data_IF_893561006534
#
_entry.id   IF_893561006534
#
_cell.length_a   1.000
_cell.length_b   1.000
_cell.length_c   1.000
_cell.angle_alpha   90.00
_cell.angle_beta   90.00
_cell.angle_gamma   90.00
#
_symmetry.space_group_name_H-M   'P 1'
#
loop_
_entity.id
_entity.type
_entity.pdbx_description
1 polymer ?
#
# COMPACT_ATOMS: atom_id res chain seq x y z
N UNK A 1 42.44 45.23 -33.45
CA UNK A 1 42.37 44.80 -31.89
C UNK A 1 41.57 44.24 -31.43
N UNK A 2 41.42 43.38 -30.27
CA UNK A 2 41.06 42.08 -30.09
C UNK A 2 39.32 42.04 -29.73
N UNK A 3 38.35 41.62 -29.50
CA UNK A 3 37.32 40.95 -29.39
C UNK A 3 36.26 42.17 -28.24
N UNK A 4 35.29 42.12 -28.00
CA UNK A 4 34.82 40.42 -27.49
C UNK A 4 32.34 40.57 -27.88
N UNK A 5 32.21 39.51 -28.49
CA UNK A 5 30.60 39.22 -28.67
C UNK A 5 30.30 38.75 -27.30
N UNK A 6 29.83 39.78 -26.73
CA UNK A 6 28.87 39.40 -25.71
C UNK A 6 27.78 38.23 -25.60
N UNK A 7 27.62 36.99 -25.52
CA UNK A 7 26.46 35.91 -25.48
C UNK A 7 25.98 36.14 -23.92
N UNK A 8 24.67 36.44 -24.36
CA UNK A 8 23.69 36.19 -22.82
C UNK A 8 23.89 34.26 -23.28
N UNK A 9 24.13 34.00 -21.72
CA UNK A 9 23.68 32.31 -21.62
C UNK A 9 22.43 33.18 -20.81
N UNK A 10 21.09 32.78 -21.18
CA UNK A 10 19.90 32.48 -20.22
C UNK A 10 20.12 30.81 -19.40
N UNK A 11 20.79 30.81 -18.42
CA UNK A 11 20.46 30.16 -17.68
C UNK A 11 18.55 29.67 -16.73
N UNK A 12 18.20 28.49 -17.80
CA UNK A 12 16.67 28.72 -16.92
C UNK A 12 17.12 27.82 -15.73
N UNK A 13 16.64 28.34 -14.63
CA UNK A 13 16.40 27.87 -13.30
C UNK A 13 15.20 27.10 -13.23
N UNK A 14 15.12 25.77 -13.48
CA UNK A 14 13.97 25.12 -12.96
C UNK A 14 13.64 25.06 -11.03
N UNK A 15 12.94 25.89 -11.13
CA UNK A 15 12.49 26.35 -9.64
C UNK A 15 11.25 25.10 -9.19
N UNK A 16 11.70 24.23 -8.96
CA UNK A 16 10.84 22.77 -8.08
C UNK A 16 10.26 23.94 -7.05
N UNK A 17 8.87 23.92 -7.44
CA UNK A 17 7.62 25.01 -6.61
C UNK A 17 7.68 23.25 -5.51
N UNK A 18 8.00 23.10 -4.95
CA UNK A 18 7.76 22.21 -3.44
C UNK A 18 6.48 22.84 -3.26
N UNK A 19 5.42 22.01 -3.55
CA UNK A 19 4.10 22.00 -3.21
C UNK A 19 4.09 22.05 -1.07
N UNK A 20 3.26 23.68 -0.88
CA UNK A 20 3.11 23.63 0.85
C UNK A 20 2.87 22.59 1.00
N UNK A 21 3.34 22.38 2.31
CA UNK A 21 2.01 21.60 3.55
C UNK A 21 0.83 22.12 3.13
N UNK A 22 -0.09 20.55 2.52
CA UNK A 22 -1.32 21.07 3.19
C UNK A 22 -1.68 20.76 4.24
N UNK A 23 -2.46 21.46 4.99
CA UNK A 23 -3.12 21.51 6.46
C UNK A 23 -3.69 20.79 5.99
N UNK A 24 -4.05 19.12 6.67
CA UNK A 24 -4.82 18.27 7.05
C UNK A 24 -5.96 18.38 8.19
N UNK A 25 -6.95 18.79 8.41
CA UNK A 25 -7.53 18.69 9.55
C UNK A 25 -7.98 17.72 10.20
N UNK A 26 -7.16 17.18 11.59
CA UNK A 26 -7.88 15.56 11.83
C UNK A 26 -8.78 14.97 11.21
N UNK A 27 -8.98 14.07 10.67
CA UNK A 27 -9.99 13.18 10.02
C UNK A 27 -10.67 12.52 11.83
N UNK A 28 -11.84 12.18 11.84
CA UNK A 28 -12.52 11.51 12.76
C UNK A 28 -11.87 10.18 13.33
N UNK A 29 -11.30 9.66 12.22
CA UNK A 29 -10.75 7.92 12.35
C UNK A 29 -9.37 7.89 13.05
N UNK A 30 -8.55 9.35 13.03
CA UNK A 30 -7.59 9.58 13.34
C UNK A 30 -6.96 9.26 14.47
N UNK A 31 -7.71 9.42 15.44
CA UNK A 31 -7.15 8.19 16.75
C UNK A 31 -7.61 6.74 17.07
N UNK A 32 -8.15 6.35 16.07
CA UNK A 32 -8.36 4.98 15.88
C UNK A 32 -7.37 4.18 15.28
N UNK A 33 -6.32 5.24 14.69
CA UNK A 33 -4.94 4.78 14.00
C UNK A 33 -3.88 5.22 14.63
N UNK A 34 -4.03 5.59 16.04
CA UNK A 34 -3.10 5.96 16.89
C UNK A 34 -2.13 4.53 16.79
N UNK A 35 -1.10 4.56 16.48
CA UNK A 35 0.12 3.61 16.86
C UNK A 35 0.91 2.98 18.11
N UNK A 36 0.81 4.05 19.01
CA UNK A 36 1.11 4.95 20.18
C UNK A 36 0.71 3.77 21.77
N UNK A 37 -0.68 3.36 20.99
CA UNK A 37 -1.61 2.87 21.44
C UNK A 37 -1.90 1.33 21.45
N UNK A 38 -2.29 0.48 22.46
CA UNK A 38 -2.92 -0.86 21.99
C UNK A 38 -4.49 -0.89 22.26
N UNK A 39 -5.05 -0.61 20.79
CA UNK A 39 -6.85 -0.06 21.46
C UNK A 39 -7.75 -1.49 21.78
N UNK A 40 -8.85 -1.12 22.56
CA UNK A 40 -9.71 -2.00 22.75
C UNK A 40 -10.79 -2.01 22.14
N UNK A 41 -10.75 -3.42 20.76
CA UNK A 41 -12.40 -3.25 20.15
C UNK A 41 -13.36 -4.48 20.62
N UNK A 42 -14.42 -3.94 20.87
CA UNK A 42 -15.23 -5.13 21.44
C UNK A 42 -16.79 -5.62 20.07
N UNK A 43 -16.86 -6.54 19.74
CA UNK A 43 -17.51 -7.26 18.78
C UNK A 43 -18.69 -8.07 19.51
N UNK A 44 -20.10 -8.09 18.94
CA UNK A 44 -21.16 -8.62 19.72
C UNK A 44 -21.33 -9.10 18.20
N UNK A 45 -21.38 -10.30 18.38
CA UNK A 45 -22.15 -11.64 17.07
C UNK A 45 -22.84 -12.79 17.53
N UNK A 46 -24.41 -12.53 16.95
CA UNK A 46 -24.80 -14.12 17.43
C UNK A 46 -23.96 -15.17 17.39
N UNK A 47 -23.95 -16.00 18.75
CA UNK A 47 -23.12 -17.07 18.86
C UNK A 47 -23.01 -18.58 17.38
N UNK A 48 -24.06 -18.51 16.87
CA UNK A 48 -24.46 -19.17 16.03
C UNK A 48 -23.92 -18.66 14.66
N UNK A 49 -23.85 -17.29 14.16
CA UNK A 49 -23.07 -16.80 12.97
C UNK A 49 -22.05 -16.80 13.51
N UNK A 50 -21.07 -16.54 14.93
CA UNK A 50 -19.87 -16.49 14.78
C UNK A 50 -19.73 -17.92 14.88
N UNK A 51 -19.92 -18.75 15.16
CA UNK A 51 -19.50 -20.50 15.00
C UNK A 51 -19.41 -21.01 13.24
N UNK A 52 -20.56 -20.47 12.50
CA UNK A 52 -20.85 -20.45 11.04
C UNK A 52 -19.04 -19.99 10.97
N UNK A 53 -18.96 -18.42 11.08
CA UNK A 53 -17.94 -17.82 10.46
C UNK A 53 -16.57 -18.76 10.61
N UNK A 54 -16.61 -19.61 12.03
CA UNK A 54 -15.01 -19.68 12.15
C UNK A 54 -14.98 -21.49 11.59
N UNK A 55 -15.79 -22.24 11.20
CA UNK A 55 -16.55 -23.39 10.96
C UNK A 55 -16.54 -22.92 9.40
N UNK A 56 -16.81 -21.88 8.50
CA UNK A 56 -16.57 -21.55 7.18
C UNK A 56 -15.81 -20.44 6.73
N UNK A 57 -14.55 -20.35 7.54
CA UNK A 57 -13.80 -19.57 7.40
C UNK A 57 -13.17 -19.10 6.34
N UNK A 58 -13.12 -19.51 5.37
CA UNK A 58 -13.15 -20.16 4.21
C UNK A 58 -13.61 -19.10 3.28
N UNK A 59 -15.18 -18.84 3.22
CA UNK A 59 -16.37 -18.39 2.84
C UNK A 59 -16.09 -16.58 3.34
N UNK A 60 -17.05 -15.82 2.00
CA UNK A 60 -17.02 -14.18 2.09
C UNK A 60 -18.30 -13.54 2.76
N UNK A 61 -18.94 -15.00 3.63
CA UNK A 61 -20.54 -14.82 3.99
C UNK A 61 -20.17 -13.49 4.79
N UNK A 62 -20.80 -13.10 4.84
CA UNK A 62 -21.24 -11.46 5.97
C UNK A 62 -22.66 -12.23 7.32
N UNK A 63 -21.66 -11.96 8.20
CA UNK A 63 -22.25 -11.77 9.62
C UNK A 63 -22.34 -10.44 10.14
N UNK A 64 -24.30 -10.71 10.45
CA UNK A 64 -24.16 -9.06 11.60
C UNK A 64 -24.03 -9.03 12.58
N UNK A 65 -22.88 -7.69 12.75
CA UNK A 65 -22.32 -7.67 14.00
C UNK A 65 -22.22 -6.05 15.26
N UNK A 66 -22.30 -5.98 16.08
CA UNK A 66 -22.02 -4.66 16.93
C UNK A 66 -20.34 -4.22 17.16
N UNK A 67 -19.97 -3.37 16.94
CA UNK A 67 -18.56 -2.70 16.67
C UNK A 67 -18.84 -2.07 18.23
N UNK A 68 -17.82 -1.82 19.26
CA UNK A 68 -17.43 -0.68 19.83
C UNK A 68 -16.10 -0.30 19.94
N UNK A 69 -15.85 1.04 20.12
CA UNK A 69 -14.45 1.10 20.29
C UNK A 69 -14.28 2.27 21.31
N UNK A 70 -13.84 2.35 22.75
CA UNK A 70 -14.29 3.44 23.44
C UNK A 70 -15.79 3.85 23.54
N UNK A 71 -16.45 4.86 23.82
CA UNK A 71 -17.75 5.27 23.74
C UNK A 71 -18.49 5.02 22.74
N UNK A 72 -18.01 5.10 21.32
CA UNK A 72 -18.42 5.11 19.91
C UNK A 72 -19.05 3.70 20.06
N UNK A 73 -20.26 3.12 19.71
CA UNK A 73 -20.97 1.98 19.44
C UNK A 73 -22.04 1.77 17.63
N UNK A 74 -21.64 0.76 17.17
CA UNK A 74 -21.66 0.83 15.61
C UNK A 74 -22.56 -0.24 15.40
N UNK A 75 -24.01 -0.58 15.33
CA UNK A 75 -24.99 -1.59 15.21
C UNK A 75 -25.22 -1.89 14.03
N UNK A 76 -25.19 -3.33 13.44
CA UNK A 76 -25.39 -3.71 12.23
C UNK A 76 -24.89 -3.59 11.45
N UNK A 77 -23.47 -3.96 11.50
CA UNK A 77 -22.20 -4.20 10.55
C UNK A 77 -22.28 -5.27 10.51
N UNK A 78 -21.61 -5.49 9.02
CA UNK A 78 -21.26 -7.02 8.55
C UNK A 78 -20.23 -7.13 8.88
N UNK A 79 -19.42 -8.26 9.62
CA UNK A 79 -18.48 -9.20 9.59
C UNK A 79 -17.85 -10.21 8.29
N UNK A 80 -16.85 -9.96 8.00
CA UNK A 80 -16.95 -11.57 7.42
C UNK A 80 -15.28 -11.55 7.31
N UNK A 81 -14.98 -13.26 6.88
CA UNK A 81 -13.61 -13.86 6.81
C UNK A 81 -12.90 -13.32 6.11
N UNK A 82 -12.02 -12.54 5.86
CA UNK A 82 -10.63 -12.23 4.84
C UNK A 82 -9.65 -12.74 4.91
N UNK A 83 -8.82 -12.46 3.55
CA UNK A 83 -7.60 -13.17 3.45
C UNK A 83 -7.55 -14.04 2.18
N UNK A 84 -6.40 -14.83 1.90
CA UNK A 84 -6.53 -16.25 1.34
C UNK A 84 -5.80 -17.01 2.38
N UNK A 85 -4.23 -16.59 2.20
CA UNK A 85 -3.38 -18.08 2.93
C UNK A 85 -3.62 -17.31 4.19
N UNK A 86 -4.09 -16.49 5.28
CA UNK A 86 -4.18 -16.02 6.38
C UNK A 86 -5.47 -16.56 7.02
N UNK A 87 -6.21 -16.92 6.09
CA UNK A 87 -7.54 -16.99 6.80
C UNK A 87 -7.23 -18.55 8.02
N UNK A 88 -8.16 -18.56 9.04
CA UNK A 88 -8.14 -19.19 10.56
C UNK A 88 -9.29 -19.25 11.09
N UNK A 89 -9.77 -20.96 11.21
CA UNK A 89 -10.96 -21.48 11.82
C UNK A 89 -10.51 -20.57 13.83
N UNK A 90 -9.51 -20.20 13.56
CA UNK A 90 -9.08 -20.32 15.44
C UNK A 90 -9.12 -18.70 15.65
N UNK A 91 -8.67 -17.84 15.01
CA UNK A 91 -8.08 -16.73 14.98
C UNK A 91 -8.96 -16.11 13.63
N UNK A 92 -10.36 -15.99 13.18
CA UNK A 92 -10.09 -15.62 11.85
C UNK A 92 -9.89 -13.39 11.55
N UNK A 93 -9.26 -13.37 10.59
CA UNK A 93 -8.82 -12.30 10.00
C UNK A 93 -10.71 -11.75 9.28
N UNK A 94 -10.86 -11.05 10.19
CA UNK A 94 -12.35 -9.73 9.88
C UNK A 94 -12.26 -8.83 8.83
N UNK A 95 -13.03 -8.20 7.62
CA UNK A 95 -13.09 -7.67 7.10
C UNK A 95 -14.50 -7.04 7.76
N UNK A 96 -14.64 -5.44 8.45
CA UNK A 96 -15.91 -5.11 9.02
C UNK A 96 -16.53 -3.62 8.21
N UNK A 97 -17.48 -4.03 7.73
CA UNK A 97 -18.27 -3.23 6.65
C UNK A 97 -18.82 -2.56 7.24
N UNK A 98 -19.05 -1.15 7.85
CA UNK A 98 -19.98 -0.71 8.44
C UNK A 98 -21.60 -0.53 7.51
N UNK A 99 -21.32 -0.41 6.27
CA UNK A 99 -21.90 -0.10 5.32
C UNK A 99 -23.19 -1.44 4.70
N UNK A 100 -22.75 -2.56 5.34
CA UNK A 100 -23.00 -3.77 4.50
C UNK A 100 -25.09 -4.09 4.59
N UNK A 101 -25.03 -3.85 6.11
CA UNK A 101 -26.47 -3.85 6.16
C UNK A 101 -27.50 -2.98 6.80
N UNK A 102 -26.77 -1.66 6.79
CA UNK A 102 -26.90 -0.05 6.65
C UNK A 102 -26.51 0.54 5.61
N UNK A 103 -27.09 0.93 5.01
CA UNK A 103 -26.65 1.84 3.38
C UNK A 103 -26.04 3.12 4.32
N UNK A 104 -25.09 3.52 3.71
CA UNK A 104 -24.42 4.77 3.89
C UNK A 104 -24.12 4.92 5.36
N UNK A 105 -24.16 3.87 6.23
CA UNK A 105 -23.23 4.06 7.85
C UNK A 105 -22.23 3.80 7.67
N UNK A 106 -21.72 4.86 8.45
CA UNK A 106 -19.70 5.00 8.33
C UNK A 106 -19.87 5.08 10.17
N UNK A 107 -18.03 4.36 10.25
CA UNK A 107 -17.74 4.30 11.80
C UNK A 107 -16.59 5.71 11.76
N UNK A 108 -17.13 6.77 12.29
CA UNK A 108 -15.68 7.75 11.99
C UNK A 108 -15.32 8.65 10.88
N UNK A 109 -16.07 8.04 10.17
CA UNK A 109 -15.66 8.46 9.05
C UNK A 109 -15.79 7.20 7.82
N UNK A 110 -15.39 6.31 7.96
CA UNK A 110 -15.13 4.96 7.62
C UNK A 110 -15.61 4.15 7.12
N UNK A 111 -16.22 3.83 5.72
CA UNK A 111 -16.60 2.97 5.05
C UNK A 111 -16.91 1.22 5.56
N UNK A 112 -15.62 0.91 5.87
CA UNK A 112 -15.28 -0.34 6.77
C UNK A 112 -13.44 -0.05 6.96
N UNK A 113 -13.20 -1.34 7.71
CA UNK A 113 -12.27 -1.32 8.30
C UNK A 113 -11.71 -3.16 8.05
N UNK A 114 -10.06 -3.07 8.43
CA UNK A 114 -9.57 -4.61 8.37
C UNK A 114 -9.37 -4.83 9.44
N UNK A 115 -9.50 -5.92 10.69
CA UNK A 115 -9.15 -6.30 11.69
C UNK A 115 -8.37 -7.27 11.65
N UNK A 116 -6.80 -7.57 11.17
CA UNK A 116 -5.52 -8.73 10.17
C UNK A 116 -5.39 -9.32 11.73
N UNK A 117 -6.10 -10.76 11.70
CA UNK A 117 -5.40 -11.85 12.67
C UNK A 117 -3.65 -12.01 12.89
N UNK A 118 -2.95 -11.36 12.15
CA UNK A 118 -1.30 -10.96 12.02
C UNK A 118 -0.74 -12.87 12.55
N UNK A 119 -1.32 -13.84 11.65
CA UNK A 119 -1.12 -15.34 12.04
C UNK A 119 0.09 -15.59 11.09
N UNK A 120 0.60 -14.97 10.18
CA UNK A 120 1.23 -15.17 9.42
C UNK A 120 2.66 -14.78 10.05
N UNK A 121 2.94 -13.49 10.89
CA UNK A 121 3.60 -13.21 11.77
C UNK A 121 4.11 -13.04 13.02
N UNK A 122 5.23 -13.89 13.14
CA UNK A 122 5.09 -13.98 14.68
C UNK A 122 5.22 -13.00 15.63
N UNK A 123 6.35 -11.92 15.14
CA UNK A 123 5.84 -10.38 15.73
C UNK A 123 5.02 -9.63 16.32
N UNK A 124 4.07 -9.61 15.00
CA UNK A 124 2.22 -8.94 14.78
C UNK A 124 2.93 -7.75 14.85
N UNK A 125 4.55 -7.12 14.21
CA UNK A 125 4.51 -5.93 14.11
C UNK A 125 5.32 -5.67 12.46
N UNK A 126 5.77 -6.58 11.89
CA UNK A 126 6.35 -6.41 10.00
C UNK A 126 5.62 -5.64 9.60
N UNK A 127 4.14 -6.06 9.05
CA UNK A 127 3.40 -4.89 8.05
C UNK A 127 2.96 -3.61 8.68
N UNK A 128 2.93 -3.44 10.46
CA UNK A 128 2.82 -2.40 11.07
C UNK A 128 3.96 -1.31 10.86
N UNK A 129 5.11 -1.83 11.16
CA UNK A 129 6.30 -1.38 10.73
C UNK A 129 6.89 -1.01 9.22
N UNK A 130 7.01 -1.73 8.24
CA UNK A 130 6.67 -1.28 7.27
C UNK A 130 5.81 -0.13 6.59
N UNK A 131 4.23 -0.21 6.70
CA UNK A 131 3.91 1.18 6.44
C UNK A 131 3.84 2.17 7.31
N UNK A 132 4.57 2.33 8.40
CA UNK A 132 5.02 3.32 9.30
C UNK A 132 6.06 4.04 8.62
N UNK A 133 7.15 2.95 8.61
CA UNK A 133 8.41 3.87 7.06
C UNK A 133 7.88 4.22 6.12
N UNK A 134 7.04 3.15 5.39
CA UNK A 134 6.07 4.26 3.91
C UNK A 134 5.78 5.43 4.32
N UNK A 135 5.24 5.66 5.52
CA UNK A 135 4.60 7.03 6.29
C UNK A 135 5.58 8.12 6.12
N UNK A 136 6.74 7.62 7.11
CA UNK A 136 7.38 8.72 6.98
C UNK A 136 8.31 9.03 5.92
N UNK A 137 8.53 8.14 4.59
CA UNK A 137 9.22 8.54 3.34
C UNK A 137 8.38 8.50 2.73
N UNK A 138 7.13 9.88 3.25
CA UNK A 138 5.95 10.29 2.66
C UNK A 138 5.08 9.47 0.82
N UNK A 139 5.45 8.27 1.18
CA UNK A 139 5.15 7.33 0.63
C UNK A 139 3.20 6.88 1.24
N UNK A 140 2.62 7.22 0.17
CA UNK A 140 1.25 6.57 0.54
C UNK A 140 0.46 5.62 1.06
N UNK A 141 0.71 5.09 2.12
CA UNK A 141 0.37 4.28 2.83
C UNK A 141 -0.83 4.15 3.48
N UNK A 142 -1.68 2.90 3.67
CA UNK A 142 -2.85 2.44 4.46
C UNK A 142 -2.36 3.50 6.16
N UNK A 143 -2.97 3.53 7.40
CA UNK A 143 -2.67 3.72 8.22
C UNK A 143 -2.65 2.32 9.23
N UNK A 144 -2.61 2.15 10.01
CA UNK A 144 -2.50 0.72 11.26
C UNK A 144 -1.95 0.87 12.23
N UNK A 145 -3.10 -0.01 13.36
CA UNK A 145 -2.32 0.23 14.89
C UNK A 145 -2.82 -1.28 15.37
N UNK A 146 -2.67 -0.93 16.40
CA UNK A 146 -2.76 -2.85 16.97
C UNK A 146 -3.91 -2.84 18.14
N UNK A 147 -4.84 -3.84 17.73
CA UNK A 147 -6.33 -4.02 19.26
C UNK A 147 -5.93 -5.14 19.43
N UNK A 148 -6.07 -5.10 21.07
CA UNK A 148 -7.25 -6.21 21.51
C UNK A 148 -8.52 -6.44 21.41
N UNK A 149 -8.78 -7.36 20.55
CA UNK A 149 -10.26 -7.80 20.63
C UNK A 149 -11.01 -8.85 21.11
N UNK A 150 -11.89 -8.06 21.22
CA UNK A 150 -12.85 -9.26 21.97
C UNK A 150 -14.23 -9.54 21.34
N UNK A 151 -14.49 -11.07 21.21
CA UNK A 151 -15.90 -11.26 20.38
C UNK A 151 -16.59 -11.88 21.69
N UNK A 152 -18.42 -11.52 21.60
CA UNK A 152 -19.33 -11.53 22.58
C UNK A 152 -18.17 -11.12 24.56
N UNK A 153 -17.64 -10.53 24.58
CA UNK A 153 -17.08 -10.95 25.84
C UNK A 153 -15.64 -11.49 26.35
N UNK A 154 -15.40 -12.36 25.32
CA UNK A 154 -14.15 -13.46 24.73
C UNK A 154 -12.99 -12.98 24.03
N UNK A 155 -11.32 -12.62 24.53
CA UNK A 155 -10.60 -12.17 24.28
C UNK A 155 -10.21 -13.24 22.68
N UNK A 156 -10.11 -12.26 21.64
CA UNK A 156 -10.39 -12.98 20.43
C UNK A 156 -8.45 -12.82 20.01
N UNK A 157 -7.98 -12.11 20.96
CA UNK A 157 -6.40 -12.19 20.34
C UNK A 157 -5.54 -10.74 20.06
N UNK A 158 -4.98 -10.14 19.75
CA UNK A 158 -4.42 -8.90 19.31
C UNK A 158 -4.30 -8.84 17.95
N UNK A 159 -4.47 -7.97 17.38
CA UNK A 159 -5.03 -7.92 15.83
C UNK A 159 -4.48 -6.22 15.20
N UNK A 160 -3.92 -6.04 13.75
CA UNK A 160 -4.15 -4.82 13.20
C UNK A 160 -5.38 -4.49 13.34
N UNK A 161 -5.42 -3.32 13.34
CA UNK A 161 -6.86 -2.30 12.59
C UNK A 161 -6.02 -1.80 11.67
N UNK A 162 -6.23 -2.26 10.22
CA UNK A 162 -6.12 -1.63 9.08
C UNK A 162 -7.11 -0.65 8.46
N UNK A 163 -6.34 0.10 8.16
CA UNK A 163 -7.03 0.99 6.92
C UNK A 163 -7.57 0.46 5.51
N UNK A 164 -9.01 0.21 5.55
CA UNK A 164 -9.00 -0.28 4.06
C UNK A 164 -9.02 0.89 3.23
N UNK A 165 -8.05 0.33 2.16
CA UNK A 165 -7.78 1.39 0.67
C UNK A 165 -9.27 1.31 -0.01
N UNK A 166 -9.97 2.06 -0.03
CA UNK A 166 -11.29 2.44 -0.63
C UNK A 166 -11.03 4.36 -1.03
N UNK A 167 -12.03 4.59 -1.42
CA UNK A 167 -12.30 5.81 -1.71
C UNK A 167 -12.35 7.23 -0.66
N UNK A 168 -12.66 7.14 0.41
CA UNK A 168 -12.56 7.77 1.63
C UNK A 168 -10.57 7.34 2.29
N UNK A 169 -10.19 6.42 1.79
CA UNK A 169 -8.57 6.31 2.65
C UNK A 169 -7.78 7.01 0.68
N UNK A 170 -8.43 6.95 -0.23
CA UNK A 170 -7.23 7.82 -1.10
C UNK A 170 -7.78 9.34 -1.13
N UNK A 171 -9.06 9.52 -0.90
CA UNK A 171 -9.19 11.45 -0.06
C UNK A 171 -8.07 11.68 0.57
N UNK A 172 -7.97 11.04 1.59
CA UNK A 172 -7.37 11.04 3.14
C UNK A 172 -5.56 11.45 2.24
N UNK A 173 -5.20 10.28 1.30
CA UNK A 173 -3.81 10.06 0.92
C UNK A 173 -3.56 10.91 -0.33
N UNK A 174 -4.41 11.52 -1.21
CA UNK A 174 -4.37 11.93 -2.36
C UNK A 174 -4.68 13.64 -2.89
N UNK A 175 -5.91 13.69 -1.53
CA UNK A 175 -6.86 14.69 -1.40
C UNK A 175 -8.05 14.57 -2.05
N UNK A 176 -8.33 13.67 -3.29
CA UNK A 176 -9.26 12.93 -4.43
C UNK A 176 -9.74 11.83 -3.72
N UNK A 177 -10.54 11.39 -3.82
CA UNK A 177 -11.30 10.04 -3.23
C UNK A 177 -12.06 9.42 -4.89
N UNK A 178 -12.20 10.50 -5.53
CA UNK A 178 -13.30 10.17 -6.55
C UNK A 178 -12.60 9.38 -8.14
N UNK A 179 -11.21 8.90 -8.07
CA UNK A 179 -10.82 8.30 -8.96
C UNK A 179 -10.93 6.89 -9.27
N UNK A 180 -10.25 6.04 -9.88
CA UNK A 180 -9.90 4.58 -9.81
C UNK A 180 -9.33 3.85 -9.33
N UNK A 181 -9.87 3.50 -8.51
CA UNK A 181 -8.69 2.45 -7.54
C UNK A 181 -8.95 0.96 -8.22
N UNK A 182 -7.69 0.11 -8.09
CA UNK A 182 -7.78 -1.31 -8.40
C UNK A 182 -6.77 -1.65 -7.43
N UNK A 183 -7.19 -3.28 -6.83
CA UNK A 183 -6.21 -3.92 -5.94
C UNK A 183 -5.89 -4.76 -7.45
N UNK A 184 -4.25 -5.00 -7.06
CA UNK A 184 -4.01 -6.39 -7.86
C UNK A 184 -4.12 -7.39 -7.31
N UNK A 185 -4.58 -8.62 -8.02
CA UNK A 185 -5.16 -9.76 -7.83
C UNK A 185 -3.83 -10.86 -8.26
N UNK A 186 -2.99 -11.20 -7.09
CA UNK A 186 -1.91 -12.29 -7.77
C UNK A 186 -3.01 -13.50 -8.13
N UNK A 187 -2.40 -13.99 -9.34
CA UNK A 187 -2.77 -15.70 -9.96
C UNK A 187 -1.75 -15.90 -10.52
N UNK A 188 -0.85 -15.45 -11.14
CA UNK A 188 0.53 -16.43 -11.88
C UNK A 188 1.19 -15.11 -11.88
N UNK A 189 2.50 -15.35 -11.99
CA UNK A 189 3.77 -14.79 -11.95
C UNK A 189 3.49 -13.16 -12.94
N UNK A 190 3.49 -12.24 -12.90
CA UNK A 190 3.12 -11.35 -13.53
C UNK A 190 4.43 -10.13 -13.44
N UNK A 191 4.95 -9.29 -14.17
CA UNK A 191 5.94 -8.55 -13.84
C UNK A 191 5.67 -7.46 -14.94
N UNK A 192 4.87 -6.92 -15.13
CA UNK A 192 4.33 -5.74 -16.05
C UNK A 192 4.65 -5.96 -17.49
N UNK A 193 4.53 -7.02 -18.39
CA UNK A 193 4.76 -7.66 -19.85
C UNK A 193 3.05 -6.88 -19.99
N UNK A 194 3.32 -6.62 -20.96
CA UNK A 194 1.84 -6.63 -22.40
C UNK A 194 0.97 -7.80 -22.08
N UNK A 195 0.03 -7.52 -21.76
CA UNK A 195 -0.73 -8.78 -22.23
C UNK A 195 -1.96 -8.61 -23.32
N UNK A 196 -1.55 -7.85 -24.41
CA UNK A 196 -2.43 -7.21 -25.59
C UNK A 196 -3.51 -6.89 -25.27
N UNK A 197 -4.11 -6.38 -26.21
CA UNK A 197 -5.45 -5.71 -26.74
C UNK A 197 -6.57 -6.34 -25.57
N UNK A 198 -6.69 -7.30 -25.48
CA UNK A 198 -7.61 -8.23 -24.71
C UNK A 198 -7.86 -8.16 -23.21
N UNK A 199 -8.55 -7.02 -22.74
CA UNK A 199 -8.87 -5.93 -21.62
C UNK A 199 -9.27 -7.24 -20.60
N UNK A 200 -9.85 -7.95 -20.58
CA UNK A 200 -10.17 -9.33 -19.84
C UNK A 200 -8.79 -9.90 -19.03
N UNK A 201 -7.53 -9.82 -20.14
CA UNK A 201 -6.32 -10.14 -18.97
C UNK A 201 -5.84 -9.48 -17.81
N UNK A 202 -6.34 -7.82 -17.96
CA UNK A 202 -5.80 -7.16 -17.24
C UNK A 202 -7.01 -7.27 -16.10
N UNK A 203 -8.29 -6.97 -16.66
CA UNK A 203 -9.50 -7.45 -15.36
C UNK A 203 -9.39 -9.11 -14.62
N UNK A 204 -8.36 -9.89 -14.90
CA UNK A 204 -7.94 -11.20 -14.31
C UNK A 204 -7.10 -10.72 -12.91
N UNK A 205 -6.39 -9.78 -13.40
CA UNK A 205 -4.82 -9.26 -12.45
C UNK A 205 -5.51 -7.75 -11.88
N UNK A 206 -6.56 -7.22 -12.17
CA UNK A 206 -6.64 -5.99 -11.43
C UNK A 206 -8.41 -5.49 -11.30
N UNK A 207 -9.10 -6.09 -9.65
CA UNK A 207 -9.74 -5.82 -9.53
C UNK A 207 -10.36 -4.42 -9.13
N UNK A 208 -11.60 -3.81 -9.14
CA UNK A 208 -12.16 -2.14 -9.28
C UNK A 208 -12.21 -2.12 -7.82
N UNK A 209 -12.06 -1.45 -7.12
CA UNK A 209 -12.46 -1.05 -5.63
C UNK A 209 -13.21 0.15 -5.66
N UNK A 210 -13.40 0.80 -6.70
CA UNK A 210 -13.98 2.18 -7.06
C UNK A 210 -14.33 1.90 -8.35
N UNK A 211 -15.88 2.48 -8.50
CA UNK A 211 -16.27 2.69 -10.21
C UNK A 211 -16.58 1.20 -10.82
N UNK A 212 -16.50 0.23 -9.46
CA UNK A 212 -16.86 -1.23 -9.96
C UNK A 212 -18.21 -1.02 -11.13
N UNK A 213 -19.35 -0.12 -11.19
CA UNK A 213 -19.84 -0.25 -12.23
C UNK A 213 -19.67 0.34 -14.08
N UNK A 214 -18.33 0.75 -13.91
CA UNK A 214 -18.03 1.40 -15.21
C UNK A 214 -18.08 0.16 -16.42
N UNK A 215 -17.60 0.64 -17.40
CA UNK A 215 -17.37 -0.21 -18.19
C UNK A 215 -15.79 -0.50 -18.70
N UNK A 216 -15.74 -1.88 -18.98
CA UNK A 216 -14.65 -2.85 -19.15
C UNK A 216 -13.41 -2.09 -19.59
N UNK A 217 -13.97 -0.81 -20.58
CA UNK A 217 -12.97 -0.11 -20.91
C UNK A 217 -12.63 0.59 -20.17
N UNK A 218 -13.33 1.70 -19.86
CA UNK A 218 -12.88 2.53 -18.51
C UNK A 218 -12.22 2.63 -17.76
N UNK A 219 -12.20 1.12 -16.82
CA UNK A 219 -11.91 0.57 -15.73
C UNK A 219 -10.21 -0.04 -16.68
N UNK A 220 -9.77 -0.97 -17.63
CA UNK A 220 -8.92 -1.25 -17.92
C UNK A 220 -8.21 -0.50 -18.97
N UNK A 221 -8.70 -0.07 -19.70
CA UNK A 221 -7.80 0.49 -20.96
C UNK A 221 -6.55 1.47 -20.52
N UNK A 222 -6.64 2.49 -19.22
CA UNK A 222 -5.92 3.09 -18.68
C UNK A 222 -4.30 2.14 -18.11
N UNK A 223 -4.86 0.90 -17.49
CA UNK A 223 -3.90 0.32 -17.17
C UNK A 223 -2.90 -0.56 -18.38
N UNK A 224 -4.10 -0.90 -19.13
CA UNK A 224 -3.27 -2.20 -20.67
C UNK A 224 -2.72 -0.66 -21.50
N UNK A 225 -2.85 0.79 -21.54
CA UNK A 225 -1.96 1.68 -22.02
C UNK A 225 -0.72 1.88 -21.30
N UNK A 226 -0.91 1.92 -20.05
CA UNK A 226 0.84 2.11 -19.39
C UNK A 226 1.32 0.82 -18.91
N UNK A 227 1.11 -0.42 -18.82
CA UNK A 227 1.70 -1.93 -19.23
C UNK A 227 2.74 -1.60 -20.35
N UNK A 228 1.20 -1.42 -21.96
CA UNK A 228 2.17 -1.34 -23.33
C UNK A 228 3.14 -0.10 -23.64
N UNK A 229 3.39 1.19 -22.88
CA UNK A 229 3.92 2.07 -22.61
C UNK A 229 5.30 1.62 -22.08
N UNK A 230 5.27 0.91 -21.37
CA UNK A 230 6.63 0.55 -20.26
C UNK A 230 7.12 -0.51 -21.57
N UNK A 231 6.46 -1.64 -22.30
CA UNK A 231 6.81 -2.40 -22.55
C UNK A 231 7.41 -1.74 -24.05
N UNK A 232 6.70 -1.08 -24.87
CA UNK A 232 6.71 -0.44 -26.51
C UNK A 232 7.43 0.68 -26.70
N UNK A 233 7.16 1.67 -25.48
CA UNK A 233 7.91 2.78 -25.92
C UNK A 233 9.99 2.87 -26.05
N UNK A 234 9.88 3.67 -27.51
CA UNK A 234 11.71 3.21 -27.61
C UNK A 234 12.42 3.76 -26.72
N UNK A 235 13.51 3.43 -26.54
CA UNK A 235 14.55 3.71 -24.99
C UNK A 235 14.72 5.14 -24.96
N UNK A 236 14.68 6.07 -26.44
CA UNK A 236 15.17 7.66 -26.12
C UNK A 236 14.35 8.20 -25.53
N UNK A 237 12.76 7.75 -25.80
CA UNK A 237 11.29 8.31 -25.17
C UNK A 237 10.73 7.66 -24.30
N UNK A 238 11.24 6.47 -23.14
CA UNK A 238 10.60 6.05 -22.60
C UNK A 238 10.60 6.44 -21.05
N UNK A 239 11.63 7.67 -20.80
CA UNK A 239 11.18 7.81 -19.43
C UNK A 239 10.15 9.43 -19.61
N UNK A 240 9.92 10.04 -20.52
CA UNK A 240 9.23 10.80 -21.08
C UNK A 240 7.78 9.92 -20.74
N UNK A 241 7.49 8.98 -22.12
CA UNK A 241 6.45 8.27 -22.15
C UNK A 241 5.80 7.58 -20.92
N UNK A 242 6.52 6.87 -20.01
CA UNK A 242 6.43 6.31 -18.88
C UNK A 242 6.12 7.06 -17.59
N UNK A 243 6.80 8.62 -17.99
CA UNK A 243 5.90 9.45 -16.73
C UNK A 243 4.59 10.20 -17.20
N UNK A 244 3.83 9.82 -18.17
CA UNK A 244 2.81 9.97 -18.18
C UNK A 244 1.70 9.53 -17.25
N UNK A 245 2.29 8.09 -16.82
CA UNK A 245 1.58 6.89 -16.30
C UNK A 245 2.37 6.88 -15.31
N UNK A 246 3.45 7.28 -14.20
CA UNK A 246 3.97 6.83 -13.31
C UNK A 246 4.76 7.90 -12.85
N UNK A 247 4.97 8.35 -11.45
CA UNK A 247 5.77 8.91 -11.22
C UNK A 247 6.74 8.18 -10.78
N UNK A 248 7.87 8.23 -11.76
CA UNK A 248 8.73 7.30 -11.61
C UNK A 248 10.09 7.06 -10.56
N UNK A 249 10.01 8.47 -9.97
CA UNK A 249 10.97 8.49 -8.75
C UNK A 249 9.98 8.08 -7.45
N UNK A 250 8.78 8.38 -7.58
CA UNK A 250 7.73 7.92 -6.14
C UNK A 250 8.00 6.10 -6.66
N UNK A 251 7.90 5.61 -7.30
CA UNK A 251 8.04 4.07 -7.82
C UNK A 251 9.14 3.38 -7.42
N UNK A 252 10.02 4.47 -7.80
CA UNK A 252 11.61 3.67 -7.10
C UNK A 252 11.85 4.31 -5.51
N UNK A 253 11.16 4.93 -5.35
CA UNK A 253 11.28 5.19 -3.92
C UNK A 253 10.32 4.19 -2.75
N UNK A 254 9.36 3.43 -3.23
CA UNK A 254 8.85 2.58 -2.89
C UNK A 254 9.50 1.61 -3.40
N UNK A 255 9.77 1.05 -4.05
CA UNK A 255 10.79 0.11 -4.39
C UNK A 255 12.44 -0.33 -3.61
N UNK A 256 12.61 0.96 -2.87
CA UNK A 256 13.58 0.87 -2.33
C UNK A 256 13.41 0.80 -1.37
N UNK A 257 12.50 1.55 -0.57
CA UNK A 257 11.98 1.24 0.45
C UNK A 257 11.59 -0.39 1.23
N UNK A 258 11.06 -1.15 0.37
CA UNK A 258 10.76 -2.40 -0.09
C UNK A 258 12.18 -3.41 -0.07
N UNK A 259 13.04 -2.91 -0.51
CA UNK A 259 14.40 -3.89 -0.96
C UNK A 259 15.25 -3.68 0.82
N UNK A 260 14.91 -2.02 1.33
CA UNK A 260 15.61 -2.10 2.68
C UNK A 260 14.89 -2.85 3.47
N UNK A 261 13.65 -2.68 3.83
CA UNK A 261 12.35 -3.89 4.42
C UNK A 261 12.67 -5.80 4.43
N UNK A 262 13.89 -5.97 2.93
CA UNK A 262 14.01 -7.07 2.87
C UNK A 262 12.35 -7.98 2.47
N UNK A 263 11.72 -7.34 1.80
CA UNK A 263 9.82 -7.28 1.36
C UNK A 263 10.16 -8.27 0.16
N UNK A 264 10.13 -9.91 0.56
CA UNK A 264 10.34 -11.29 -0.35
C UNK A 264 8.95 -10.86 -1.37
N UNK A 265 7.53 -10.94 -0.99
CA UNK A 265 6.44 -11.07 -1.88
C UNK A 265 5.73 -9.63 -2.06
N UNK A 266 6.29 -8.75 -2.48
CA UNK A 266 5.89 -7.12 -2.77
C UNK A 266 5.86 -6.99 -4.19
N UNK A 267 6.34 -5.48 -4.73
CA UNK A 267 5.72 -5.25 -5.78
C UNK A 267 6.96 -5.64 -6.76
N UNK A 268 8.13 -6.46 -6.09
CA UNK A 268 9.53 -6.70 -7.45
C UNK A 268 9.78 -8.24 -6.16
N UNK A 269 8.09 -9.21 -5.45
CA UNK A 269 8.42 -10.13 -4.83
C UNK A 269 8.96 -11.61 -5.72
N UNK A 270 9.20 -12.64 -5.10
CA UNK A 270 9.71 -13.74 -5.77
C UNK A 270 8.48 -14.68 -6.66
N UNK A 271 6.93 -14.01 -6.08
CA UNK A 271 5.63 -14.58 -7.19
C UNK A 271 5.59 -13.74 -8.17
N UNK A 272 5.88 -12.53 -8.20
CA UNK A 272 6.07 -11.08 -9.59
C UNK A 272 5.62 -10.30 -8.64
N UNK A 273 4.88 -8.99 -9.32
CA UNK A 273 4.45 -7.90 -8.42
C UNK A 273 3.51 -8.67 -7.83
N UNK A 274 2.73 -8.48 -6.33
CA UNK A 274 2.02 -8.29 -5.77
C UNK A 274 1.45 -7.62 -4.36
N UNK A 275 0.43 -7.30 -3.99
CA UNK A 275 1.04 -6.64 -2.56
C UNK A 275 0.44 -4.97 -3.26
N UNK A 276 -0.21 -4.58 -4.03
CA UNK A 276 -0.61 -3.17 -4.01
C UNK A 276 -1.64 -2.63 -4.30
N UNK A 277 -2.36 -1.61 -4.50
CA UNK A 277 -3.05 -1.47 -5.36
C UNK A 277 -2.29 -0.30 -6.63
N UNK A 278 -3.20 0.05 -7.22
CA UNK A 278 -3.00 1.24 -8.31
C UNK A 278 -4.17 2.53 -8.34
N UNK A 279 -4.12 3.07 -8.05
CA UNK A 279 -4.90 4.62 -7.96
C UNK A 279 -4.81 5.74 -9.21
N UNK A 280 -6.08 6.38 -9.68
CA UNK A 280 -5.94 6.80 -11.31
C UNK A 280 -6.63 8.06 -10.63
N UNK A 281 -6.26 9.50 -10.27
CA UNK A 281 -7.47 10.54 -10.06
C UNK A 281 -8.54 10.21 -10.91
N UNK A 282 -9.60 11.25 -11.23
CA UNK A 282 -10.40 11.57 -12.41
C UNK A 282 -9.68 12.24 -13.08
N UNK A 283 -10.10 12.19 -14.37
CA UNK A 283 -9.49 13.11 -15.38
C UNK A 283 -7.81 12.97 -15.56
N UNK A 284 -6.76 11.78 -14.51
CA UNK A 284 -5.69 11.60 -15.15
C UNK A 284 -5.16 10.29 -15.63
N UNK A 285 -4.08 10.38 -16.48
CA UNK A 285 -3.37 9.45 -16.69
C UNK A 285 -2.34 8.63 -15.85
N UNK A 286 -2.17 9.32 -15.03
CA UNK A 286 -1.23 9.02 -14.04
C UNK A 286 -1.68 8.17 -13.30
N UNK A 287 -1.33 6.87 -12.74
CA UNK A 287 -1.55 6.42 -11.89
C UNK A 287 -0.59 6.46 -10.33
N UNK A 288 -0.96 6.79 -9.29
CA UNK A 288 0.13 6.39 -7.90
C UNK A 288 -0.28 4.64 -7.33
N UNK A 289 0.89 4.37 -6.93
CA UNK A 289 0.84 2.78 -6.52
C UNK A 289 0.63 2.93 -4.93
N UNK A 290 -0.44 2.32 -4.25
CA UNK A 290 -0.46 2.50 -3.02
C UNK A 290 -0.22 0.72 -2.36
N UNK A 291 0.74 0.96 -1.17
CA UNK A 291 1.40 -0.07 -0.80
C UNK A 291 0.48 -0.92 0.25
N UNK A 292 0.59 -2.45 0.57
CA UNK A 292 -0.26 -3.26 1.08
C UNK A 292 0.19 -4.24 1.40
N UNK A 293 -0.57 -5.31 2.50
CA UNK A 293 -0.02 -6.36 2.86
C UNK A 293 0.90 -6.77 3.16
N UNK A 294 2.23 -5.75 3.74
CA UNK A 294 3.20 -5.88 3.99
C UNK A 294 4.43 -6.86 5.44
N UNK A 295 3.42 -7.96 5.37
CA UNK A 295 3.19 -8.66 6.37
C UNK A 295 4.85 -10.00 6.08
N UNK A 296 5.22 -9.92 4.82
CA UNK A 296 6.75 -10.56 4.30
C UNK A 296 7.90 -9.74 4.53
N UNK A 297 7.90 -8.49 4.84
CA UNK A 297 8.38 -7.77 5.23
C UNK A 297 9.94 -8.35 6.71
N UNK A 298 10.93 -7.73 6.84
CA UNK A 298 11.98 -8.09 7.44
C UNK A 298 12.39 -9.60 7.16
N UNK A 299 12.17 -9.87 6.16
CA UNK A 299 13.38 -10.98 4.81
C UNK A 299 14.52 -10.99 5.77
N UNK A 300 15.59 -12.11 5.30
CA UNK A 300 17.17 -12.39 5.68
C UNK A 300 17.49 -11.45 5.14
N UNK A 301 18.83 -11.12 6.25
CA UNK A 301 20.05 -10.03 6.06
C UNK A 301 20.42 -9.71 4.50
N UNK A 302 20.34 -11.02 4.55
CA UNK A 302 21.53 -11.39 3.18
C UNK A 302 20.18 -10.59 1.77
N UNK A 303 18.97 -10.58 2.07
CA UNK A 303 18.48 -10.22 1.04
C UNK A 303 19.07 -9.63 -0.29
N UNK A 304 18.88 -9.75 -1.56
CA UNK A 304 19.51 -8.43 -2.47
C UNK A 304 18.61 -7.32 -2.74
N UNK A 305 19.61 -6.44 -2.91
CA UNK A 305 18.99 -5.20 -3.50
C UNK A 305 17.93 -5.07 -4.34
N UNK A 306 18.91 -5.83 -5.52
CA UNK A 306 18.50 -5.95 -6.75
C UNK A 306 17.39 -6.98 -7.08
N UNK A 307 16.77 -8.17 -6.02
CA UNK A 307 16.16 -8.91 -6.15
C UNK A 307 14.77 -8.95 -7.25
N UNK A 308 15.02 -9.29 -7.92
CA UNK A 308 13.55 -9.50 -9.29
C UNK A 308 13.59 -8.66 -10.06
N UNK A 309 14.92 -7.27 -9.44
CA UNK A 309 14.18 -6.22 -10.55
C UNK A 309 14.73 -6.86 -12.16
N UNK A 310 15.39 -7.39 -13.21
CA UNK A 310 15.44 -8.21 -14.48
C UNK A 310 14.04 -8.64 -14.60
N UNK A 311 13.45 -9.17 -14.02
CA UNK A 311 12.18 -9.68 -14.14
C UNK A 311 10.98 -8.99 -14.46
N UNK A 312 11.33 -7.27 -13.88
CA UNK A 312 10.57 -6.60 -14.00
C UNK A 312 10.67 -5.44 -15.05
N UNK A 313 9.19 -5.44 -15.86
CA UNK A 313 9.59 -4.30 -17.68
C UNK A 313 10.05 -3.11 -16.96
N UNK A 314 9.12 -2.66 -15.81
CA UNK A 314 9.60 -1.17 -15.36
C UNK A 314 10.86 -1.07 -15.36
N UNK A 315 11.03 -1.78 -13.82
CA UNK A 315 11.95 -1.55 -12.96
C UNK A 315 13.55 -1.83 -13.91
N UNK A 316 13.88 -3.21 -14.72
CA UNK A 316 14.81 -3.48 -15.79
C UNK A 316 14.72 -2.20 -16.47
N UNK A 317 13.81 -1.64 -16.95
CA UNK A 317 14.64 -0.44 -18.00
C UNK A 317 14.84 0.82 -17.11
N UNK A 318 14.47 0.84 -16.11
CA UNK A 318 14.98 1.87 -15.42
C UNK A 318 16.31 1.74 -15.14
N UNK A 319 16.57 0.49 -14.60
CA UNK A 319 17.97 0.05 -13.58
C UNK A 319 19.05 0.28 -15.00
N UNK A 320 18.57 0.42 -16.42
CA UNK A 320 19.51 0.58 -17.47
C UNK A 320 20.16 2.32 -17.58
N UNK A 321 19.45 2.73 -16.75
CA UNK A 321 19.74 4.08 -16.97
C UNK A 321 20.19 4.72 -15.59
N UNK A 322 21.62 5.57 -15.60
CA UNK A 322 22.26 5.70 -14.31
C UNK A 322 21.37 6.84 -13.44
N UNK A 323 21.13 7.58 -13.66
CA UNK A 323 20.32 8.81 -12.70
C UNK A 323 19.03 8.00 -12.16
N UNK A 324 18.37 7.16 -12.91
CA UNK A 324 17.10 6.01 -11.87
C UNK A 324 17.81 5.20 -11.15
N UNK A 325 18.98 4.80 -11.43
CA UNK A 325 19.96 3.73 -10.24
C UNK A 325 20.27 4.88 -9.33
N UNK A 326 20.95 6.11 -9.43
CA UNK A 326 21.10 6.99 -8.27
C UNK A 326 19.81 7.36 -7.69
N UNK A 327 18.75 6.95 -8.52
CA UNK A 327 17.06 7.28 -7.12
C UNK A 327 16.78 6.25 -6.71
N UNK A 328 17.43 5.60 -7.04
CA UNK A 328 16.90 4.08 -6.44
C UNK A 328 17.20 3.94 -5.56
N UNK A 329 18.90 3.79 -5.13
CA UNK A 329 19.78 3.66 -4.18
C UNK A 329 19.43 4.98 -3.35
N UNK A 330 19.28 5.98 -3.42
CA UNK A 330 19.06 7.08 -2.92
C UNK A 330 17.74 6.70 -1.81
N UNK A 331 16.67 5.97 -2.65
CA UNK A 331 15.57 5.75 -1.74
C UNK A 331 15.88 4.19 -0.54
N UNK A 332 16.97 3.75 -0.89
CA UNK A 332 17.09 2.46 0.09
C UNK A 332 17.87 3.32 0.77
N UNK A 333 19.07 4.06 0.81
CA UNK A 333 19.74 5.06 1.91
C UNK A 333 18.38 6.02 2.78
N UNK A 334 17.69 6.55 1.99
CA UNK A 334 16.41 7.48 2.98
C UNK A 334 15.71 6.47 3.76
N UNK A 335 15.37 4.94 3.22
CA UNK A 335 15.03 4.68 4.47
C UNK A 335 15.29 3.67 5.21
N UNK A 336 16.79 3.51 5.32
CA UNK A 336 17.84 3.22 6.15
C UNK A 336 18.26 4.57 7.18
N UNK A 337 18.02 5.82 6.47
CA UNK A 337 18.32 7.05 7.52
C UNK A 337 16.87 6.90 8.43
N UNK A 338 15.92 6.78 7.92
CA UNK A 338 14.56 6.77 8.56
C UNK A 338 14.71 5.83 9.83
N UNK A 339 14.50 4.55 9.39
CA UNK A 339 15.00 3.81 10.17
C UNK A 339 15.75 4.18 11.66
N UNK A 340 17.03 4.57 11.62
CA UNK A 340 17.88 5.10 12.43
C UNK A 340 17.75 6.58 13.25
N UNK A 341 16.47 6.88 12.31
CA UNK A 341 16.32 8.34 12.95
C UNK A 341 15.39 8.07 14.39
N UNK A 342 15.93 8.78 15.33
CA UNK A 342 14.92 8.45 17.07
C UNK A 342 15.68 7.44 17.78
N UNK A 343 17.04 6.85 17.12
CA UNK A 343 17.68 5.53 18.36
C UNK A 343 18.49 7.15 19.12
N UNK A 344 18.12 7.34 20.39
CA UNK A 344 18.54 8.16 21.46
C UNK A 344 20.23 7.43 20.85
N UNK A 345 21.50 7.58 20.57
CA UNK A 345 22.80 6.86 20.80
C UNK A 345 23.29 6.18 22.08
N UNK A 346 22.71 4.72 22.07
CA UNK A 346 23.15 3.74 22.60
C UNK A 346 24.63 3.71 23.10
N UNK A 347 24.65 4.45 24.13
CA UNK A 347 25.99 4.73 24.74
C UNK A 347 26.86 3.12 24.88
N UNK A 348 26.00 2.30 24.90
CA UNK A 348 26.93 1.44 25.03
C UNK A 348 26.61 0.29 23.88
N UNK A 349 26.09 1.02 22.28
CA UNK A 349 25.71 0.17 21.16
C UNK A 349 27.70 -0.29 20.75
N UNK A 350 28.15 -1.36 20.76
CA UNK A 350 29.80 -1.50 19.83
C UNK A 350 29.50 -1.22 18.29
N UNK A 351 30.26 0.05 18.21
CA UNK A 351 30.50 0.78 16.85
C UNK A 351 30.88 -0.20 16.06
N UNK A 352 29.47 -0.32 14.75
CA UNK A 352 29.32 -1.42 13.45
C UNK A 352 30.25 -0.25 12.81
N UNK A 353 31.75 0.01 13.11
CA UNK A 353 32.44 0.26 12.18
C UNK A 353 34.13 0.56 13.12
N UNK A 354 34.25 -1.15 13.39
CA UNK A 354 35.94 -1.04 14.09
C UNK A 354 35.93 -2.44 13.48
N UNK A 355 36.50 -3.15 13.19
CA UNK A 355 37.91 -4.46 12.69
C UNK A 355 37.73 -5.44 11.69
N UNK A 356 38.84 -5.37 10.50
CA UNK A 356 38.69 -6.38 10.02
C UNK A 356 39.46 -5.70 8.53
#
# INVERSE_FOLDING_TARGET
>A
MKRWIVGLLLVAGAWLACPGPVVRGQSSDAPLFDDGTLHRVDLWVNSRDWAFLRANFQLNDYYPATLKWRDQTVRNVGIRSRGTGSRSPFKPGLRVDFSRFTTGQRFLGLKALVLDNLTQDASFLHELVAMKLFRRLEIQAPREALAAVYVNNTYAGVYAVVEEPDDTAMARMFGDGSGYLHEYKWLYEYRFEDLGDDLERYRALFEPRTRELETSFALFEPIAAMVRTFNQAPDEEFEEKASEYLDLSRFLAYAGAQAYLAEWDGLLGYAGLNNFYLYRRAGSHRFDIVPWDEDNAFGPLDYPLDSYHEGNVLMRRLMEREPWRDVYFSAVLAAAASAEEGREADPEAPGVLAGG
#
